data_IF_624684664038
#
_entry.id   IF_624684664038
#
_cell.length_a   1.000
_cell.length_b   1.000
_cell.length_c   1.000
_cell.angle_alpha   90.00
_cell.angle_beta   90.00
_cell.angle_gamma   90.00
#
_symmetry.space_group_name_H-M   'P 1'
#
loop_
_entity.id
_entity.type
_entity.pdbx_description
1 polymer ?
#
# COMPACT_ATOMS: atom_id res chain seq x y z
N UNK A 1 51.80 -12.38 -0.89
CA UNK A 1 51.85 -13.88 -0.44
C UNK A 1 52.76 -13.87 0.99
N UNK A 2 52.38 -14.74 2.18
CA UNK A 2 51.99 -16.08 2.14
C UNK A 2 50.88 -17.21 1.97
N UNK A 3 51.03 -17.72 1.26
CA UNK A 3 49.89 -19.29 1.75
C UNK A 3 51.03 -20.20 2.32
N UNK A 4 50.02 -21.34 2.93
CA UNK A 4 49.57 -21.93 2.65
C UNK A 4 48.69 -22.97 3.98
N UNK A 5 47.71 -23.07 3.61
CA UNK A 5 47.01 -24.57 3.76
C UNK A 5 45.88 -25.16 3.96
N UNK A 6 45.52 -26.01 3.34
CA UNK A 6 44.64 -26.68 3.22
C UNK A 6 42.66 -27.11 4.05
N UNK A 7 42.06 -26.83 3.07
CA UNK A 7 41.11 -27.90 3.43
C UNK A 7 40.10 -28.49 4.55
N UNK A 8 39.13 -27.88 5.10
CA UNK A 8 37.87 -28.60 5.83
C UNK A 8 37.02 -28.33 5.51
N UNK A 9 36.40 -28.69 4.74
CA UNK A 9 34.54 -28.44 4.59
C UNK A 9 34.02 -29.42 5.93
N UNK A 10 33.20 -28.64 6.91
CA UNK A 10 31.99 -30.02 7.36
C UNK A 10 30.69 -29.75 6.44
N UNK A 11 30.30 -31.06 5.87
CA UNK A 11 29.05 -30.89 5.51
C UNK A 11 28.65 -30.98 6.76
N UNK A 12 27.78 -29.77 7.40
CA UNK A 12 26.53 -30.11 8.26
C UNK A 12 25.23 -29.84 7.44
N UNK A 13 24.60 -31.01 7.26
CA UNK A 13 23.15 -30.60 6.35
C UNK A 13 22.51 -30.02 7.83
N UNK A 14 21.79 -28.81 7.42
CA UNK A 14 21.16 -28.03 8.79
C UNK A 14 19.59 -26.92 7.59
N UNK A 15 18.66 -27.75 7.51
CA UNK A 15 17.27 -27.50 7.24
C UNK A 15 16.94 -26.51 7.85
N UNK A 16 17.43 -25.21 7.31
CA UNK A 16 17.06 -24.00 8.46
C UNK A 16 15.54 -23.31 7.58
N UNK A 17 14.51 -23.64 7.80
CA UNK A 17 13.54 -23.76 7.05
C UNK A 17 13.28 -22.22 6.26
N UNK A 18 12.95 -22.59 5.19
CA UNK A 18 12.23 -21.48 4.10
C UNK A 18 11.48 -21.22 4.72
N UNK A 19 11.18 -20.37 6.20
CA UNK A 19 9.80 -19.46 6.59
C UNK A 19 9.50 -18.82 4.92
N UNK A 20 8.44 -19.49 5.27
CA UNK A 20 7.43 -18.23 4.30
C UNK A 20 7.59 -17.05 4.38
N UNK A 21 8.25 -16.33 3.41
CA UNK A 21 9.14 -14.73 3.69
C UNK A 21 7.57 -13.99 3.74
N UNK A 22 7.47 -13.28 4.53
CA UNK A 22 6.20 -13.01 4.97
C UNK A 22 6.69 -11.61 3.79
N UNK A 23 5.91 -11.37 2.99
CA UNK A 23 6.07 -10.16 1.52
C UNK A 23 5.53 -9.21 2.66
N UNK A 24 7.20 -8.33 2.57
CA UNK A 24 6.38 -7.05 3.00
C UNK A 24 5.22 -6.03 2.93
N UNK A 25 4.21 -6.16 3.77
CA UNK A 25 3.24 -5.37 3.19
C UNK A 25 3.26 -4.01 2.48
N UNK A 26 3.04 -3.83 1.46
CA UNK A 26 2.86 -2.40 1.12
C UNK A 26 2.64 -1.61 1.48
N UNK A 27 3.18 0.05 1.32
CA UNK A 27 2.25 1.24 2.26
C UNK A 27 1.17 1.09 1.12
N UNK A 28 0.31 2.03 1.92
CA UNK A 28 -1.15 2.34 1.24
C UNK A 28 -0.59 3.24 -0.04
N UNK A 29 0.66 4.15 -0.08
CA UNK A 29 0.83 5.00 -1.11
C UNK A 29 1.78 3.72 -2.21
N UNK A 30 2.31 2.89 -1.80
CA UNK A 30 2.92 2.11 -2.61
C UNK A 30 1.52 0.95 -3.60
N UNK A 31 0.46 0.72 -2.77
CA UNK A 31 -0.67 0.13 -3.39
C UNK A 31 -1.31 1.23 -4.78
N UNK A 32 -1.36 2.56 -4.11
CA UNK A 32 -2.01 3.36 -4.92
C UNK A 32 -1.05 4.07 -6.08
N UNK A 33 0.11 4.10 -6.09
CA UNK A 33 0.53 4.25 -7.34
C UNK A 33 1.15 2.64 -8.14
N UNK A 34 0.84 1.95 -7.43
CA UNK A 34 0.71 0.35 -8.11
C UNK A 34 -0.75 0.15 -9.03
N UNK A 35 -1.64 0.80 -8.55
CA UNK A 35 -3.58 0.85 -8.54
C UNK A 35 -4.18 1.88 -9.81
N UNK A 36 -3.23 3.11 -9.46
CA UNK A 36 -3.59 3.86 -10.33
C UNK A 36 -2.44 5.01 -10.42
N UNK A 37 -1.46 4.58 -10.80
CA UNK A 37 -0.24 5.71 -11.08
C UNK A 37 0.00 6.64 -10.37
N UNK A 38 -0.72 6.71 -9.13
CA UNK A 38 -0.91 7.92 -8.31
C UNK A 38 0.34 7.85 -7.33
N UNK A 39 1.44 8.80 -7.47
CA UNK A 39 2.39 9.06 -5.60
C UNK A 39 1.41 10.33 -4.93
N UNK A 40 0.53 9.37 -3.83
CA UNK A 40 0.22 10.16 -2.99
C UNK A 40 0.71 10.82 -2.09
N UNK A 41 1.92 10.49 -2.20
CA UNK A 41 3.21 11.52 -0.46
C UNK A 41 3.93 12.36 -1.71
N UNK A 42 3.65 12.68 -3.27
CA UNK A 42 4.46 13.64 -3.79
C UNK A 42 3.47 14.98 -4.12
N UNK A 43 4.30 16.07 -3.69
CA UNK A 43 3.37 17.30 -3.51
C UNK A 43 3.76 17.84 -5.52
N UNK A 44 2.38 17.83 -5.36
CA UNK A 44 2.28 18.62 -6.88
C UNK A 44 2.36 19.56 -7.62
N UNK A 45 2.46 20.56 -6.48
CA UNK A 45 3.20 22.07 -6.42
C UNK A 45 4.40 22.17 -6.98
N UNK A 46 5.34 21.58 -5.84
CA UNK A 46 6.83 21.74 -6.07
C UNK A 46 7.78 20.59 -5.83
N UNK A 47 6.55 19.29 -5.88
CA UNK A 47 7.85 17.63 -6.47
C UNK A 47 8.26 17.10 -4.96
N UNK A 48 8.42 18.08 -3.92
CA UNK A 48 8.53 17.52 -2.76
C UNK A 48 7.89 16.60 -1.96
N UNK A 49 8.68 15.82 -1.39
CA UNK A 49 7.79 14.38 0.04
C UNK A 49 7.06 14.74 0.51
N UNK A 50 5.46 14.52 0.76
CA UNK A 50 4.42 14.85 1.69
C UNK A 50 4.80 14.08 3.05
N UNK A 51 4.49 14.23 3.79
CA UNK A 51 4.40 13.00 5.06
C UNK A 51 2.45 12.88 5.11
N UNK A 52 2.43 11.63 5.85
CA UNK A 52 1.18 11.48 6.45
C UNK A 52 1.09 11.26 7.46
N UNK A 53 0.18 12.49 8.22
CA UNK A 53 0.28 12.83 9.58
C UNK A 53 -0.51 12.47 10.48
N UNK A 54 -1.78 12.31 9.83
CA UNK A 54 -3.39 11.18 10.71
C UNK A 54 -4.38 11.02 9.07
N UNK A 55 -5.00 10.28 9.72
CA UNK A 55 -6.50 9.67 9.29
C UNK A 55 -7.41 10.19 9.96
N UNK A 56 -8.76 10.97 9.15
CA UNK A 56 -9.37 11.02 9.49
C UNK A 56 -10.30 10.30 8.80
N UNK A 57 -11.56 9.84 9.77
CA UNK A 57 -12.50 8.87 9.64
C UNK A 57 -14.41 9.98 9.94
N UNK A 58 -14.17 10.76 11.00
CA UNK A 58 -15.46 11.20 11.44
C UNK A 58 -15.91 12.27 10.14
N UNK A 59 -16.95 11.66 9.99
CA UNK A 59 -17.89 12.44 8.83
C UNK A 59 -18.05 14.22 8.72
N UNK A 60 -18.55 13.99 10.17
CA UNK A 60 -18.63 15.46 10.59
C UNK A 60 -17.70 16.81 10.18
N UNK A 61 -16.52 15.95 11.26
CA UNK A 61 -14.91 16.90 10.58
C UNK A 61 -14.38 16.89 9.47
N UNK A 62 -14.73 15.84 8.14
CA UNK A 62 -14.52 15.54 7.27
C UNK A 62 -15.28 16.80 6.37
N UNK A 63 -17.01 16.84 6.54
CA UNK A 63 -17.47 17.72 5.49
C UNK A 63 -17.33 19.04 6.20
N UNK A 64 -16.89 19.91 7.32
CA UNK A 64 -16.55 20.88 8.10
C UNK A 64 -15.24 21.26 7.31
N UNK A 65 -13.78 20.73 7.14
CA UNK A 65 -12.88 21.10 6.49
C UNK A 65 -13.21 21.31 5.21
N UNK A 66 -13.62 20.25 4.46
CA UNK A 66 -13.99 20.48 2.94
C UNK A 66 -15.24 22.05 2.31
N UNK A 67 -16.19 22.34 3.63
CA UNK A 67 -16.87 23.47 3.42
C UNK A 67 -15.63 24.17 3.64
N UNK A 68 -14.41 24.92 4.91
CA UNK A 68 -13.99 25.84 4.59
C UNK A 68 -13.29 25.54 4.03
N UNK A 69 -12.60 24.94 2.56
CA UNK A 69 -11.65 24.72 1.63
C UNK A 69 -12.37 25.41 0.45
N UNK A 70 -13.84 25.22 0.87
CA UNK A 70 -14.97 25.53 -0.78
C UNK A 70 -14.62 23.93 -1.94
N UNK A 71 -14.49 23.15 -1.03
CA UNK A 71 -14.05 21.80 -2.08
C UNK A 71 -15.20 21.11 -1.61
N UNK A 72 -16.50 21.77 -1.87
CA UNK A 72 -17.91 20.91 -1.31
C UNK A 72 -18.21 19.94 -2.09
N UNK A 73 -18.05 18.58 -1.76
CA UNK A 73 -18.26 17.11 -2.60
C UNK A 73 -19.40 17.26 -3.17
N UNK A 74 -19.85 18.12 -4.00
CA UNK A 74 -21.03 17.62 -4.84
C UNK A 74 -20.96 16.16 -6.02
N UNK A 75 -20.14 14.81 -5.18
CA UNK A 75 -20.16 13.76 -5.57
C UNK A 75 -20.91 12.95 -4.84
N UNK A 76 -22.60 12.08 -5.45
CA UNK A 76 -23.12 11.41 -4.98
C UNK A 76 -21.83 10.13 -4.92
N UNK A 77 -21.67 9.70 -3.58
CA UNK A 77 -20.60 8.51 -3.74
C UNK A 77 -21.31 7.42 -4.30
N UNK A 78 -20.57 6.91 -5.37
CA UNK A 78 -21.06 5.84 -6.30
C UNK A 78 -21.73 4.68 -5.34
N UNK A 79 -22.86 4.60 -5.69
CA UNK A 79 -23.64 3.62 -4.36
C UNK A 79 -22.86 2.27 -5.08
N UNK A 80 -22.79 1.25 -4.12
CA UNK A 80 -22.71 -0.04 -4.33
C UNK A 80 -23.33 -0.32 -5.58
N UNK A 81 -22.96 -0.96 -7.00
CA UNK A 81 -22.95 -1.36 -7.89
C UNK A 81 -24.17 -3.12 -7.56
N UNK A 82 -25.30 -2.54 -7.98
CA UNK A 82 -26.43 -3.63 -7.76
C UNK A 82 -25.84 -4.79 -8.09
N UNK A 83 -26.22 -6.23 -6.76
CA UNK A 83 -25.71 -7.19 -7.37
C UNK A 83 -26.04 -7.97 -8.40
N UNK A 84 -25.32 -8.35 -8.94
CA UNK A 84 -25.74 -8.88 -10.61
C UNK A 84 -26.55 -10.54 -9.77
N UNK A 85 -28.09 -10.39 -10.17
CA UNK A 85 -29.42 -11.09 -9.66
C UNK A 85 -28.28 -12.68 -10.34
N UNK A 86 -28.16 -13.46 -9.23
CA UNK A 86 -28.49 -14.87 -9.72
C UNK A 86 -29.15 -15.54 -9.81
N UNK A 87 -28.98 -15.47 -11.74
CA UNK A 87 -29.98 -17.00 -12.32
C UNK A 87 -29.02 -17.47 -13.00
N UNK A 88 -28.26 -19.01 -12.13
CA UNK A 88 -27.36 -19.70 -12.56
C UNK A 88 -28.76 -20.71 -13.42
N UNK A 89 -28.31 -20.87 -14.43
CA UNK A 89 -28.74 -22.45 -15.11
C UNK A 89 -29.79 -23.04 -15.65
N UNK A 90 -30.13 -24.08 -16.21
CA UNK A 90 -28.59 -25.48 -16.94
C UNK A 90 -28.62 -24.75 -18.56
#
# INVERSE_FOLDING_TARGET
MPEPTAATAPLAAGLDGTGMKSSPRASWATLMHRAFGIDVLACAHCGGRLRLIATLHDPAVIRKILAHLALGHSGQSPGPAPPESAAAAP
#
